data_IF_018435190443
#
_entry.id   IF_018435190443
#
_cell.length_a   1.000
_cell.length_b   1.000
_cell.length_c   1.000
_cell.angle_alpha   90.00
_cell.angle_beta   90.00
_cell.angle_gamma   90.00
#
_symmetry.space_group_name_H-M   'P 1'
#
loop_
_entity.id
_entity.type
_entity.pdbx_description
1 polymer ?
#
# COMPACT_ATOMS: atom_id res chain seq x y z
N UNK A 1 -8.54 12.96 4.22
CA UNK A 1 -8.85 13.07 2.38
C UNK A 1 -7.84 14.42 1.79
N UNK A 2 -6.66 13.42 0.94
CA UNK A 2 -6.50 13.83 0.27
C UNK A 2 -6.46 14.70 -0.84
N UNK A 3 -5.84 15.65 -1.13
CA UNK A 3 -6.52 16.46 -2.50
C UNK A 3 -5.40 16.79 -3.31
N UNK A 4 -4.02 15.96 -2.95
CA UNK A 4 -3.21 16.37 -3.78
C UNK A 4 -1.96 17.14 -3.63
N UNK A 5 -1.00 17.24 -4.14
CA UNK A 5 0.72 17.67 -4.10
C UNK A 5 0.21 19.30 -4.17
N UNK A 6 0.67 20.41 -3.38
CA UNK A 6 1.04 21.79 -3.73
C UNK A 6 1.29 22.07 -5.25
N UNK A 7 2.25 20.87 -5.47
CA UNK A 7 3.00 21.64 -6.98
C UNK A 7 2.04 21.14 -8.44
N UNK A 8 1.11 20.31 -7.75
CA UNK A 8 -0.34 19.72 -8.75
C UNK A 8 -1.45 20.59 -8.38
N UNK A 9 -1.84 21.59 -7.00
CA UNK A 9 -2.95 21.99 -6.52
C UNK A 9 -2.48 23.41 -6.21
N UNK A 10 -2.74 24.60 -7.11
CA UNK A 10 -2.80 26.02 -6.14
C UNK A 10 -3.95 26.01 -4.62
N UNK A 11 -3.77 27.26 -3.56
CA UNK A 11 -4.22 27.00 -2.45
C UNK A 11 -5.31 27.31 -2.80
N UNK A 12 -5.52 28.14 -3.78
CA UNK A 12 -7.00 28.75 -3.82
C UNK A 12 -7.71 28.00 -4.49
N UNK A 13 -7.23 26.95 -5.71
CA UNK A 13 -8.54 25.89 -6.27
C UNK A 13 -8.23 24.67 -5.45
N UNK A 14 -7.42 24.44 -4.43
CA UNK A 14 -7.89 23.41 -3.56
C UNK A 14 -9.18 23.81 -2.09
N UNK A 15 -9.21 25.15 -1.99
CA UNK A 15 -10.09 25.70 -1.28
C UNK A 15 -11.52 25.44 -1.66
N UNK A 16 -11.70 25.60 -3.88
CA UNK A 16 -12.97 25.70 -4.09
C UNK A 16 -13.14 23.94 -4.00
N UNK A 17 -12.63 23.13 -4.72
CA UNK A 17 -12.75 21.91 -4.04
C UNK A 17 -13.06 21.48 -3.36
N UNK A 18 -12.24 21.65 -1.81
CA UNK A 18 -12.81 21.69 -0.85
C UNK A 18 -14.59 22.09 -0.25
N UNK A 19 -14.74 23.45 -0.69
CA UNK A 19 -16.25 23.82 -0.53
C UNK A 19 -17.21 23.03 -1.99
N UNK A 20 -17.10 22.64 -3.04
CA UNK A 20 -17.68 21.88 -3.36
C UNK A 20 -17.55 20.11 -2.90
N UNK A 21 -17.04 20.22 -2.30
CA UNK A 21 -16.99 18.19 -2.08
C UNK A 21 -18.05 18.53 -0.73
N UNK A 22 -17.84 19.36 0.17
CA UNK A 22 -18.50 19.94 1.25
C UNK A 22 -20.43 19.93 1.07
N UNK A 23 -20.41 21.08 -0.40
CA UNK A 23 -21.70 20.61 -0.45
C UNK A 23 -22.21 20.06 -0.89
N UNK A 24 -21.66 18.81 -1.73
CA UNK A 24 -21.73 17.50 -2.54
C UNK A 24 -22.52 16.51 -1.41
N UNK A 25 -21.53 16.28 -0.10
CA UNK A 25 -21.79 15.70 1.02
C UNK A 25 -23.07 16.26 1.97
N UNK A 26 -23.15 17.69 1.98
CA UNK A 26 -24.48 18.40 1.88
C UNK A 26 -25.85 17.60 1.30
N UNK A 27 -25.58 17.71 0.43
CA UNK A 27 -26.63 17.09 -0.59
C UNK A 27 -27.09 16.09 -0.14
N UNK A 28 -26.16 14.97 0.49
CA UNK A 28 -26.76 13.65 0.37
C UNK A 28 -25.72 12.42 -0.54
N UNK A 29 -25.50 12.93 -0.88
CA UNK A 29 -24.48 11.67 -1.58
C UNK A 29 -23.48 10.95 -0.71
N UNK A 30 -23.58 9.56 -0.95
CA UNK A 30 -22.86 8.50 -0.39
C UNK A 30 -21.50 8.54 -0.88
N UNK A 31 -20.57 9.67 -0.17
CA UNK A 31 -19.03 9.42 -0.04
C UNK A 31 -18.62 8.12 0.67
N UNK A 32 -19.51 7.23 1.19
CA UNK A 32 -18.62 6.17 1.86
C UNK A 32 -18.73 5.37 0.92
N UNK A 33 -19.61 4.28 0.40
CA UNK A 33 -19.29 3.90 -0.63
C UNK A 33 -17.85 4.21 -1.50
N UNK A 34 -18.53 5.37 -2.54
CA UNK A 34 -17.25 5.28 -3.15
C UNK A 34 -15.62 5.36 -2.50
N UNK A 35 -15.98 5.28 -1.54
CA UNK A 35 -14.27 5.72 -0.73
C UNK A 35 -13.60 4.12 -0.35
N UNK A 36 -14.45 3.30 0.07
CA UNK A 36 -14.71 1.99 -0.39
C UNK A 36 -14.12 1.45 -1.26
N UNK A 37 -14.79 1.81 -2.00
CA UNK A 37 -14.75 1.09 -3.99
C UNK A 37 -13.22 1.55 -3.94
N UNK A 38 -12.85 2.70 -3.79
CA UNK A 38 -11.59 3.10 -4.35
C UNK A 38 -10.35 2.55 -3.28
N UNK A 39 -10.63 2.43 -1.99
CA UNK A 39 -9.52 1.57 -1.38
C UNK A 39 -9.73 0.22 -2.07
N UNK A 40 -10.18 -0.45 -1.98
CA UNK A 40 -10.61 -2.02 -2.80
C UNK A 40 -10.18 -1.89 -4.29
N UNK A 41 -10.00 -0.91 -5.10
CA UNK A 41 -9.48 -0.70 -6.32
C UNK A 41 -7.82 -0.88 -6.19
N UNK A 42 -7.75 0.68 -5.07
CA UNK A 42 -5.96 0.72 -5.08
C UNK A 42 -5.43 -0.71 -4.16
N UNK A 43 -6.24 -1.28 -3.03
CA UNK A 43 -5.69 -2.81 -2.34
C UNK A 43 -5.59 -3.76 -3.46
N UNK A 44 -6.41 -4.12 -4.25
CA UNK A 44 -6.29 -4.77 -5.36
C UNK A 44 -5.21 -4.72 -6.46
N UNK A 45 -4.52 -3.67 -6.82
CA UNK A 45 -3.61 -3.30 -7.31
C UNK A 45 -2.12 -3.40 -6.81
N UNK A 46 -2.15 -3.67 -5.17
CA UNK A 46 -1.42 -4.09 -4.36
C UNK A 46 -0.38 -5.17 -4.34
N UNK A 47 -1.97 -5.91 -4.30
CA UNK A 47 -1.49 -7.85 -4.22
C UNK A 47 -1.53 -8.74 -5.32
N UNK A 48 -0.93 -7.85 -6.51
CA UNK A 48 -0.13 -8.42 -7.27
C UNK A 48 1.05 -8.88 -7.30
N UNK A 49 1.34 -8.75 -6.21
CA UNK A 49 3.18 -9.90 -6.07
C UNK A 49 3.07 -9.84 -4.50
N UNK A 50 3.00 -11.28 -4.13
CA UNK A 50 2.66 -11.67 -2.12
C UNK A 50 4.16 -11.63 -1.99
N UNK A 51 4.16 -10.87 -0.83
CA UNK A 51 5.68 -10.54 -0.13
C UNK A 51 6.45 -11.87 0.21
N UNK A 52 5.73 -13.04 0.10
CA UNK A 52 6.34 -14.33 0.61
C UNK A 52 7.31 -14.77 -1.05
N UNK A 53 6.51 -14.32 -1.98
CA UNK A 53 7.32 -14.66 -3.48
C UNK A 53 8.67 -13.80 -3.77
N UNK A 54 8.56 -12.36 -3.32
CA UNK A 54 9.55 -11.62 -3.27
C UNK A 54 10.78 -12.55 -2.31
N UNK A 55 10.24 -12.43 -0.59
CA UNK A 55 11.05 -12.79 -0.56
C UNK A 55 11.62 -13.94 -0.64
N UNK A 56 11.00 -14.95 -1.59
CA UNK A 56 11.91 -16.56 -1.91
C UNK A 56 13.01 -15.99 -2.99
N UNK A 57 12.53 -14.81 -3.78
CA UNK A 57 13.35 -14.47 -5.04
C UNK A 57 14.76 -13.70 -4.02
N UNK A 58 14.58 -13.20 -3.10
CA UNK A 58 15.79 -12.64 -2.44
C UNK A 58 16.27 -13.74 -2.16
N UNK A 59 16.22 -14.48 -1.58
CA UNK A 59 16.97 -15.69 -1.13
C UNK A 59 17.42 -16.49 -1.65
N UNK A 60 16.93 -16.57 -3.07
CA UNK A 60 17.48 -17.00 -4.45
C UNK A 60 18.77 -16.66 -4.42
N UNK A 61 18.60 -15.45 -5.33
CA UNK A 61 19.54 -14.43 -5.97
C UNK A 61 20.59 -13.90 -4.86
N UNK A 62 20.53 -13.84 -3.26
CA UNK A 62 21.46 -13.39 -2.71
C UNK A 62 22.03 -14.47 -1.63
N UNK A 63 21.02 -15.39 -1.12
CA UNK A 63 21.47 -16.31 -0.19
C UNK A 63 22.39 -17.57 -0.42
N UNK A 64 22.11 -17.77 -1.57
CA UNK A 64 22.27 -19.39 -2.61
C UNK A 64 23.93 -18.89 -2.63
N UNK A 65 23.84 -17.55 -3.34
CA UNK A 65 25.46 -18.01 -3.77
C UNK A 65 26.84 -17.71 -2.77
N UNK A 66 26.45 -16.80 -1.53
CA UNK A 66 27.16 -16.01 -1.12
C UNK A 66 27.53 -16.64 0.74
N UNK A 67 26.53 -17.80 0.95
CA UNK A 67 26.62 -18.14 2.29
C UNK A 67 26.37 -20.32 2.04
N UNK A 68 27.17 -20.87 2.96
CA UNK A 68 27.58 -21.85 3.18
C UNK A 68 26.31 -23.04 3.39
N UNK A 69 25.96 -22.61 4.72
CA UNK A 69 24.60 -23.33 5.20
C UNK A 69 23.20 -22.15 4.95
N UNK A 70 22.39 -22.08 3.86
CA UNK A 70 21.30 -21.35 3.08
C UNK A 70 20.41 -22.07 4.30
N UNK A 71 20.45 -23.11 5.08
CA UNK A 71 19.33 -23.45 5.28
C UNK A 71 18.94 -22.68 6.91
N UNK A 72 19.88 -22.86 7.77
CA UNK A 72 19.71 -21.98 9.16
C UNK A 72 19.07 -20.66 8.84
N UNK A 73 19.63 -19.89 7.66
CA UNK A 73 19.13 -18.30 7.36
C UNK A 73 17.49 -18.33 6.98
N UNK A 74 17.12 -19.66 6.63
CA UNK A 74 16.15 -19.78 5.72
C UNK A 74 14.65 -20.11 6.75
N UNK A 75 15.27 -20.95 8.18
CA UNK A 75 14.31 -20.61 9.32
C UNK A 75 14.25 -19.71 10.30
N UNK A 76 15.58 -19.09 9.99
CA UNK A 76 15.54 -18.02 10.55
C UNK A 76 14.60 -16.43 10.17
N UNK A 77 14.86 -16.65 8.38
CA UNK A 77 14.04 -15.67 7.69
C UNK A 77 12.29 -15.86 7.95
N UNK A 78 11.72 -16.75 7.66
CA UNK A 78 10.45 -17.52 8.12
C UNK A 78 10.10 -17.09 9.66
N UNK A 79 10.82 -17.45 10.63
CA UNK A 79 10.62 -17.18 11.61
C UNK A 79 10.39 -15.22 12.12
N UNK A 80 11.46 -14.65 11.81
CA UNK A 80 11.48 -13.18 12.35
C UNK A 80 10.45 -12.34 10.90
N UNK A 81 10.52 -12.68 9.67
CA UNK A 81 9.81 -11.78 8.98
C UNK A 81 8.52 -11.84 8.63
N UNK A 82 7.63 -13.37 9.44
CA UNK A 82 6.25 -13.45 9.96
C UNK A 82 5.92 -12.89 11.04
N UNK A 83 6.82 -12.21 11.61
CA UNK A 83 7.12 -11.90 13.30
C UNK A 83 6.48 -10.34 12.50
N UNK A 84 7.20 -9.82 11.65
CA UNK A 84 7.36 -8.43 11.03
C UNK A 84 5.71 -8.42 9.88
N UNK A 85 5.35 -9.26 9.20
CA UNK A 85 4.51 -9.13 8.14
C UNK A 85 3.04 -9.47 8.61
N UNK A 86 2.53 -9.52 10.16
CA UNK A 86 1.98 -9.82 10.52
C UNK A 86 1.40 -8.38 12.12
N UNK A 87 1.66 -7.19 11.51
CA UNK A 87 1.62 -6.21 12.52
C UNK A 87 1.31 -5.03 11.09
#
# INVERSE_FOLDING_TARGET
MNLGTYADLSLAKARELTRELSARVALGYDVAGEKQERKAEALAKIDAIKVSDLAAEYFERQILPRWKPPDILRRRIACDWLRYMKM
#
